data_IF_951621849531
#
_entry.id   IF_951621849531
#
_cell.length_a   1.000
_cell.length_b   1.000
_cell.length_c   1.000
_cell.angle_alpha   90.00
_cell.angle_beta   90.00
_cell.angle_gamma   90.00
#
_symmetry.space_group_name_H-M   'P 1'
#
loop_
_entity.id
_entity.type
_entity.pdbx_description
1 polymer ?
#
# COMPACT_ATOMS: atom_id res chain seq x y z
N UNK A 1 -11.88 -6.34 13.71
CA UNK A 1 -11.51 -4.53 13.93
C UNK A 1 -11.74 -4.51 12.45
N UNK A 2 -11.83 -3.46 12.18
CA UNK A 2 -12.17 -2.69 10.30
C UNK A 2 -10.11 -1.85 10.23
N UNK A 3 -9.64 -2.69 9.49
CA UNK A 3 -8.34 -2.47 9.34
C UNK A 3 -8.03 -1.25 8.78
N UNK A 4 -8.65 -0.33 9.56
CA UNK A 4 -8.28 1.38 8.27
C UNK A 4 -6.66 1.83 8.17
N UNK A 5 -6.10 2.02 7.00
CA UNK A 5 -4.81 2.40 6.76
C UNK A 5 -4.78 3.33 7.14
N UNK A 6 -4.02 4.12 7.63
CA UNK A 6 -3.50 5.56 8.18
C UNK A 6 -3.44 6.53 6.82
N UNK A 7 -3.49 7.76 7.19
CA UNK A 7 -3.10 8.95 5.66
C UNK A 7 -1.97 8.31 5.26
N UNK A 8 -0.47 8.01 6.26
CA UNK A 8 0.88 8.39 5.55
C UNK A 8 0.60 6.83 5.08
N UNK A 9 0.16 5.85 5.36
CA UNK A 9 0.24 4.54 3.91
C UNK A 9 -0.89 4.90 2.65
N UNK A 10 -1.75 5.39 3.21
CA UNK A 10 -2.63 5.83 1.97
C UNK A 10 -1.91 6.82 0.47
N UNK A 11 -0.68 7.84 1.85
CA UNK A 11 0.02 8.90 0.91
C UNK A 11 1.36 8.08 0.07
N UNK A 12 1.35 6.75 0.54
CA UNK A 12 2.35 5.68 0.01
C UNK A 12 1.51 4.97 -1.34
N UNK A 13 0.52 4.59 -1.18
CA UNK A 13 -0.42 3.89 -2.31
C UNK A 13 -0.78 4.79 -3.30
N UNK A 14 -1.12 5.97 -2.74
CA UNK A 14 -1.04 7.29 -3.57
C UNK A 14 -0.02 7.79 -4.72
N UNK A 15 0.96 7.62 -4.00
CA UNK A 15 2.13 7.41 -4.89
C UNK A 15 2.88 7.00 -6.07
N UNK A 16 2.45 5.24 -5.78
CA UNK A 16 2.79 3.85 -6.54
C UNK A 16 1.81 4.36 -8.21
N UNK A 17 0.69 4.49 -6.98
CA UNK A 17 -0.52 4.77 -8.37
C UNK A 17 -0.28 6.18 -9.81
N UNK A 18 0.62 7.21 -9.10
CA UNK A 18 0.86 8.22 -9.55
C UNK A 18 2.60 7.68 -10.30
N UNK A 19 3.17 7.30 -9.94
CA UNK A 19 4.06 6.79 -10.62
C UNK A 19 3.80 5.79 -11.89
N UNK A 20 2.49 4.60 -12.01
CA UNK A 20 2.07 4.43 -13.14
C UNK A 20 2.20 5.37 -14.30
N UNK A 21 2.79 4.94 -15.47
CA UNK A 21 2.98 5.14 -16.73
C UNK A 21 1.34 6.35 -16.82
N UNK A 22 0.64 4.49 -17.17
CA UNK A 22 -0.53 4.76 -17.31
C UNK A 22 -1.38 6.04 -17.11
N UNK A 23 -1.03 6.21 -15.48
CA UNK A 23 -1.61 7.35 -14.77
C UNK A 23 -1.16 8.99 -14.76
N UNK A 24 0.28 8.78 -16.10
CA UNK A 24 0.90 10.36 -15.97
C UNK A 24 0.21 11.41 -15.64
N UNK A 25 -1.11 11.64 -16.66
CA UNK A 25 -2.01 12.39 -16.30
C UNK A 25 -3.04 12.77 -15.33
N UNK A 26 -2.95 11.88 -14.27
CA UNK A 26 -3.24 11.81 -12.89
C UNK A 26 -2.60 13.07 -12.13
N UNK A 27 -3.72 13.69 -11.45
CA UNK A 27 -2.82 14.44 -10.26
C UNK A 27 -3.49 14.60 -9.67
N UNK A 28 -4.74 14.00 -8.95
CA UNK A 28 -5.27 13.67 -7.86
C UNK A 28 -6.03 12.31 -8.08
N UNK A 29 -5.58 11.88 -6.81
CA UNK A 29 -6.69 10.23 -6.23
C UNK A 29 -7.49 10.18 -4.97
N UNK A 30 -8.49 9.31 -4.94
CA UNK A 30 -8.78 9.07 -4.16
C UNK A 30 -8.74 7.64 -2.97
N UNK A 31 -8.04 7.92 -1.91
CA UNK A 31 -7.45 6.66 -1.46
C UNK A 31 -8.25 6.07 -0.07
N UNK A 32 -9.37 5.21 -0.21
CA UNK A 32 -10.11 4.81 0.73
C UNK A 32 -9.42 4.26 1.88
N UNK A 33 -9.87 4.49 2.98
CA UNK A 33 -9.26 3.86 4.13
C UNK A 33 -9.08 2.09 4.35
N UNK A 34 -9.40 1.72 3.64
CA UNK A 34 -8.94 0.22 3.23
C UNK A 34 -7.95 -0.41 2.35
N UNK A 35 -7.69 0.84 1.68
CA UNK A 35 -6.11 0.82 0.69
C UNK A 35 -6.48 0.66 -0.40
N UNK A 36 -8.02 0.98 -1.21
CA UNK A 36 -8.08 0.87 -2.72
C UNK A 36 -7.88 2.57 -3.13
N UNK A 37 -7.60 2.70 -3.97
CA UNK A 37 -6.67 4.19 -4.88
C UNK A 37 -7.63 4.14 -5.54
N UNK A 38 -8.65 5.19 -5.54
CA UNK A 38 -8.98 5.30 -7.44
C UNK A 38 -9.36 6.71 -8.16
N UNK A 39 -8.85 6.57 -9.49
CA UNK A 39 -8.53 8.28 -9.86
C UNK A 39 -9.84 8.60 -9.94
N UNK A 40 -11.35 8.40 -9.66
CA UNK A 40 -12.27 9.20 -10.16
C UNK A 40 -13.26 8.90 -8.85
N UNK A 41 -13.67 9.85 -8.18
CA UNK A 41 -14.25 10.48 -7.17
C UNK A 41 -15.57 9.43 -7.30
N UNK A 42 -16.12 9.00 -8.63
CA UNK A 42 -17.11 8.54 -8.14
C UNK A 42 -17.40 6.89 -7.91
N UNK A 43 -16.04 6.55 -8.50
CA UNK A 43 -15.83 5.03 -7.95
C UNK A 43 -15.43 4.97 -6.77
N UNK A 44 -14.77 5.81 -6.02
CA UNK A 44 -14.54 6.01 -4.21
C UNK A 44 -15.73 6.20 -3.97
N UNK A 45 -17.05 7.07 -4.34
CA UNK A 45 -18.36 7.32 -3.54
C UNK A 45 -19.33 5.96 -3.90
N UNK A 46 -18.97 5.17 -4.94
CA UNK A 46 -19.58 3.90 -4.96
C UNK A 46 -19.14 2.90 -4.21
N UNK A 47 -17.93 2.73 -3.98
CA UNK A 47 -17.00 2.18 -2.82
C UNK A 47 -17.74 1.94 -1.24
N UNK A 48 -18.21 2.98 -0.80
CA UNK A 48 -18.90 3.44 0.23
C UNK A 48 -18.10 3.09 1.45
N UNK A 49 -16.71 3.25 1.36
CA UNK A 49 -15.60 3.82 2.30
C UNK A 49 -15.10 5.09 2.62
N UNK A 50 -15.22 5.46 3.73
CA UNK A 50 -14.60 6.63 3.67
C UNK A 50 -12.73 6.58 2.88
N UNK A 51 -12.83 7.92 2.15
CA UNK A 51 -12.03 8.34 1.35
C UNK A 51 -10.94 9.71 1.66
N UNK A 52 -9.50 9.78 1.22
CA UNK A 52 -9.05 11.11 1.33
C UNK A 52 -8.89 11.36 0.06
N UNK A 53 -9.07 12.79 -0.53
CA UNK A 53 -8.76 13.56 -1.84
C UNK A 53 -6.94 13.42 -1.27
N UNK A 54 -6.12 13.01 -2.65
CA UNK A 54 -5.02 13.22 -2.33
C UNK A 54 -4.35 13.60 -3.88
N UNK A 55 -3.38 14.21 -3.30
CA UNK A 55 -2.90 15.16 -4.75
C UNK A 55 -1.54 14.62 -5.14
N UNK A 56 -1.20 14.98 -6.20
CA UNK A 56 0.31 14.04 -6.66
C UNK A 56 1.22 14.79 -5.91
N UNK A 57 1.03 15.98 -5.84
CA UNK A 57 2.07 17.31 -4.80
C UNK A 57 2.43 16.55 -3.33
N UNK A 58 0.96 16.39 -2.85
CA UNK A 58 0.98 15.73 -1.52
C UNK A 58 1.72 14.95 -1.35
N UNK A 59 1.59 13.78 -2.04
CA UNK A 59 1.78 12.35 -2.50
C UNK A 59 3.76 12.67 -2.37
N UNK A 60 4.06 13.09 -3.21
CA UNK A 60 5.60 13.40 -3.50
C UNK A 60 6.18 14.63 -2.69
N UNK A 61 5.38 15.43 -1.87
CA UNK A 61 5.80 16.34 -0.51
C UNK A 61 6.09 14.82 0.29
N UNK A 62 5.14 13.56 1.01
CA UNK A 62 5.15 12.86 1.01
C UNK A 62 6.55 11.73 1.36
N UNK A 63 7.16 12.35 0.10
CA UNK A 63 8.41 11.28 -0.40
C UNK A 63 9.06 12.02 0.00
N UNK A 64 9.31 13.45 -0.17
CA UNK A 64 10.55 14.47 0.20
C UNK A 64 10.28 14.49 1.89
N UNK A 65 9.84 14.28 2.49
CA UNK A 65 9.97 13.55 3.84
C UNK A 65 10.55 12.35 4.39
N UNK A 66 10.57 11.84 3.45
CA UNK A 66 10.83 9.97 2.87
C UNK A 66 12.04 10.01 2.22
N UNK A 67 13.11 10.53 2.34
CA UNK A 67 14.41 10.32 2.38
C UNK A 67 14.49 8.93 3.97
N UNK A 68 13.29 8.26 3.96
CA UNK A 68 13.36 7.22 5.18
C UNK A 68 14.98 6.50 4.49
N UNK A 69 15.76 6.63 4.82
CA UNK A 69 16.79 5.75 4.78
C UNK A 69 15.76 4.45 5.73
N UNK A 70 16.10 3.58 5.28
CA UNK A 70 15.65 2.16 5.80
C UNK A 70 16.37 2.01 7.36
N UNK A 71 16.61 2.63 8.08
CA UNK A 71 17.00 3.05 9.49
C UNK A 71 16.00 3.03 10.12
N UNK A 72 14.87 4.42 9.67
CA UNK A 72 13.77 5.15 10.85
C UNK A 72 13.15 4.51 10.91
N UNK A 73 12.39 3.37 9.81
CA UNK A 73 11.33 2.68 10.23
C UNK A 73 10.94 2.40 11.23
N UNK A 74 10.05 2.91 12.31
CA UNK A 74 9.84 2.78 14.25
C UNK A 74 9.56 1.35 14.10
N UNK A 75 10.73 0.29 14.83
CA UNK A 75 10.40 -1.17 15.24
C UNK A 75 9.29 -1.50 15.39
N UNK A 76 8.19 -0.37 15.97
CA UNK A 76 7.10 -0.44 16.12
C UNK A 76 6.15 -1.08 14.96
N UNK A 77 6.23 -0.26 14.10
CA UNK A 77 5.74 0.07 12.97
C UNK A 77 6.25 -1.79 11.98
N UNK A 78 7.55 -1.85 12.29
CA UNK A 78 7.80 -2.73 11.25
C UNK A 78 7.52 -4.21 11.81
N UNK A 79 6.98 -4.29 13.57
CA UNK A 79 6.49 -5.90 14.26
C UNK A 79 4.91 -5.41 14.33
N UNK A 80 4.44 -4.46 13.83
CA UNK A 80 2.69 -4.94 13.41
C UNK A 80 2.67 -4.53 12.16
N UNK A 81 3.20 -4.43 11.37
CA UNK A 81 3.19 -5.22 9.51
C UNK A 81 3.34 -6.19 9.41
N UNK A 82 3.98 -7.01 10.07
CA UNK A 82 5.21 -8.28 10.01
C UNK A 82 3.90 -9.03 11.33
N UNK A 83 3.59 -8.42 12.05
CA UNK A 83 2.12 -9.49 12.26
C UNK A 83 1.00 -9.19 11.27
N UNK A 84 0.80 -8.39 10.83
CA UNK A 84 -0.22 -7.79 10.44
C UNK A 84 -0.26 -8.82 8.76
N UNK A 85 0.91 -9.04 8.56
CA UNK A 85 1.51 -10.49 7.42
C UNK A 85 1.29 -11.46 7.77
N UNK A 86 1.92 -11.88 9.29
CA UNK A 86 1.51 -13.05 10.20
C UNK A 86 0.10 -13.69 10.02
N UNK A 87 -0.81 -12.81 10.37
CA UNK A 87 -2.40 -12.94 10.23
C UNK A 87 -2.99 -13.02 8.69
N UNK A 88 -3.00 -12.46 8.10
CA UNK A 88 -3.17 -12.24 6.57
C UNK A 88 -3.49 -13.46 6.19
N UNK A 89 -4.65 -14.31 5.69
CA UNK A 89 -4.13 -15.47 4.77
C UNK A 89 -3.96 -15.04 3.19
N UNK A 90 -3.03 -15.19 2.70
CA UNK A 90 -2.69 -14.59 1.61
C UNK A 90 -3.01 -14.89 0.12
N UNK A 91 -4.61 -14.48 0.08
CA UNK A 91 -5.28 -15.22 -0.87
C UNK A 91 -5.72 -13.75 -1.50
N UNK A 92 -6.02 -14.50 -3.04
CA UNK A 92 -6.82 -13.29 -4.36
C UNK A 92 -7.63 -11.66 -3.08
N UNK A 93 -8.71 -12.68 -3.02
CA UNK A 93 -9.73 -11.87 -1.80
C UNK A 93 -8.42 -10.71 -1.13
N UNK A 94 -7.71 -10.88 -0.99
CA UNK A 94 -6.89 -9.82 0.63
C UNK A 94 -5.75 -9.16 -0.63
N UNK A 95 -5.80 -9.15 -1.74
CA UNK A 95 -4.73 -8.53 -2.83
C UNK A 95 -4.39 -7.06 -2.37
N UNK A 96 -5.51 -6.42 -2.04
CA UNK A 96 -4.91 -4.78 -1.81
C UNK A 96 -3.80 -4.66 -0.02
N UNK A 97 -4.74 -6.10 0.64
CA UNK A 97 -3.11 -5.73 1.97
C UNK A 97 -2.46 -6.19 1.54
N UNK A 98 -2.32 -7.55 0.53
CA UNK A 98 -1.01 -7.95 0.08
C UNK A 98 -0.20 -7.18 -0.49
N UNK A 99 -0.65 -6.06 -1.61
CA UNK A 99 0.26 -5.24 -2.75
C UNK A 99 0.26 -3.98 -1.42
N UNK A 100 -0.20 -3.76 -0.41
CA UNK A 100 0.27 -2.91 0.78
C UNK A 100 1.33 -3.36 1.48
N UNK A 101 1.53 -4.29 2.16
CA UNK A 101 2.11 -5.15 2.60
C UNK A 101 3.52 -5.59 1.54
N UNK A 102 3.57 -5.82 0.55
CA UNK A 102 4.87 -5.96 -0.29
C UNK A 102 5.15 -4.69 -0.87
N UNK A 103 4.47 -3.34 -0.58
CA UNK A 103 5.01 -1.79 -1.25
C UNK A 103 5.92 -1.70 0.04
N UNK A 104 5.37 -1.62 1.65
CA UNK A 104 5.73 -1.61 3.08
C UNK A 104 6.86 -1.87 2.70
N UNK A 105 7.33 -3.27 2.91
CA UNK A 105 8.60 -4.04 3.36
C UNK A 105 9.49 -4.19 2.14
N UNK A 106 9.04 -2.82 0.64
CA UNK A 106 9.98 -3.11 -0.67
C UNK A 106 10.04 -4.37 -1.37
N UNK A 107 9.65 -5.10 -1.40
CA UNK A 107 9.56 -6.51 -1.90
C UNK A 107 9.61 -6.47 -3.46
N UNK A 108 10.54 -6.55 -3.89
CA UNK A 108 10.32 -6.40 -5.56
C UNK A 108 9.80 -7.76 -5.99
N UNK A 109 8.99 -7.45 -6.83
CA UNK A 109 8.13 -8.67 -7.71
C UNK A 109 8.22 -8.49 -9.15
N UNK A 110 7.73 -9.52 -9.80
CA UNK A 110 8.19 -9.19 -11.32
C UNK A 110 6.96 -8.91 -12.12
N UNK A 111 5.85 -8.94 -10.91
CA UNK A 111 4.24 -8.29 -11.52
C UNK A 111 3.36 -8.13 -10.39
N UNK A 112 2.78 -7.22 -10.27
CA UNK A 112 1.66 -6.88 -9.31
C UNK A 112 0.31 -7.64 -9.32
N UNK A 113 0.69 -8.71 -10.02
CA UNK A 113 -0.84 -10.24 -9.82
C UNK A 113 -0.79 -10.58 -8.15
N UNK A 114 -2.18 -11.17 -8.20
CA UNK A 114 -2.19 -11.51 -7.03
C UNK A 114 -1.46 -13.12 -6.77
N UNK A 115 -1.25 -13.73 -7.64
CA UNK A 115 -0.37 -15.21 -7.49
C UNK A 115 1.13 -14.43 -7.12
N UNK A 116 1.75 -13.89 -7.83
CA UNK A 116 2.75 -13.57 -7.69
C UNK A 116 3.20 -12.59 -6.71
N UNK A 117 2.44 -11.79 -5.83
CA UNK A 117 2.36 -11.25 -4.52
C UNK A 117 2.42 -12.21 -3.54
N UNK A 118 1.58 -13.37 -3.59
CA UNK A 118 1.13 -14.13 -2.67
C UNK A 118 2.42 -14.82 -2.26
N UNK A 119 3.22 -15.03 -3.44
CA UNK A 119 4.59 -15.97 -3.50
C UNK A 119 5.64 -15.11 -2.92
N UNK A 120 6.03 -14.12 -3.13
CA UNK A 120 6.77 -13.21 -2.73
C UNK A 120 6.78 -12.84 -1.35
N UNK A 121 5.40 -12.79 -1.12
CA UNK A 121 5.15 -12.83 0.69
C UNK A 121 4.99 -13.75 1.17
N UNK A 122 5.09 -15.02 1.04
CA UNK A 122 5.11 -16.50 1.44
C UNK A 122 6.47 -16.39 1.73
N UNK A 123 7.74 -16.12 0.33
CA UNK A 123 9.30 -16.63 0.75
C UNK A 123 9.36 -15.31 1.84
N UNK A 124 8.74 -14.12 2.13
CA UNK A 124 9.66 -13.34 2.69
C UNK A 124 8.77 -13.58 4.42
N UNK A 125 7.47 -14.48 4.47
CA UNK A 125 7.36 -14.51 5.53
C UNK A 125 7.86 -15.79 5.80
N UNK A 126 8.22 -16.88 5.44
CA UNK A 126 9.52 -17.98 5.63
C UNK A 126 10.52 -17.37 6.08
N UNK A 127 11.36 -16.37 5.74
CA UNK A 127 12.76 -15.66 5.89
C UNK A 127 12.68 -15.04 7.75
N UNK A 128 11.48 -14.46 7.46
CA UNK A 128 11.08 -13.80 9.13
C UNK A 128 10.69 -14.59 9.96
N UNK A 129 10.69 -16.14 10.03
CA UNK A 129 10.03 -17.06 11.16
C UNK A 129 11.03 -17.75 11.19
N UNK A 130 12.43 -18.00 10.66
CA UNK A 130 13.81 -18.59 10.94
C UNK A 130 14.73 -17.82 11.48
#
# INVERSE_FOLDING_TARGET
MQNTLSLAELLVLSLVVFNDEKHSKVNTVYAAEDGNVFIEENRAKIHKVKYHTITRTEAEASDGKKSVVVDDLDQGLIAEKTKELQELELVKANYQKMKSLALFFQIETEDQKADTLIAALTEYKSKISE
#
